data_IF_178596557994
#
_entry.id   IF_178596557994
#
_cell.length_a   1.000
_cell.length_b   1.000
_cell.length_c   1.000
_cell.angle_alpha   90.00
_cell.angle_beta   90.00
_cell.angle_gamma   90.00
#
_symmetry.space_group_name_H-M   'P 1'
#
loop_
_entity.id
_entity.type
_entity.pdbx_description
1 polymer ?
#
# COMPACT_ATOMS: atom_id res chain seq x y z
N UNK A 1 -51.54 -42.11 -15.82
CA UNK A 1 -50.35 -41.14 -16.62
C UNK A 1 -50.42 -39.95 -15.83
N UNK A 2 -49.30 -39.94 -14.62
CA UNK A 2 -48.74 -38.87 -13.47
C UNK A 2 -48.46 -37.61 -13.96
N UNK A 3 -49.05 -36.31 -13.78
CA UNK A 3 -48.53 -35.36 -14.60
C UNK A 3 -47.84 -34.64 -13.73
N UNK A 4 -46.61 -35.13 -13.34
CA UNK A 4 -45.43 -34.57 -13.08
C UNK A 4 -45.45 -33.05 -13.04
N UNK A 5 -45.86 -32.16 -12.10
CA UNK A 5 -45.71 -30.63 -11.87
C UNK A 5 -44.11 -30.54 -11.81
N UNK A 6 -43.04 -30.06 -12.87
CA UNK A 6 -42.53 -29.16 -12.62
C UNK A 6 -41.93 -28.43 -11.24
N UNK A 7 -41.83 -28.83 -9.99
CA UNK A 7 -41.62 -27.97 -8.90
C UNK A 7 -40.39 -27.13 -9.20
N UNK A 8 -40.96 -25.80 -9.83
CA UNK A 8 -40.22 -24.54 -10.05
C UNK A 8 -39.37 -24.05 -8.99
N UNK A 9 -38.18 -24.58 -8.50
CA UNK A 9 -37.26 -24.39 -7.73
C UNK A 9 -37.28 -23.01 -7.82
N UNK A 10 -37.47 -22.25 -6.82
CA UNK A 10 -37.26 -20.85 -6.51
C UNK A 10 -36.16 -20.64 -6.24
N UNK A 11 -35.07 -20.76 -7.05
CA UNK A 11 -33.55 -19.89 -6.67
C UNK A 11 -34.10 -18.68 -6.15
N UNK A 12 -34.23 -18.21 -4.93
CA UNK A 12 -34.02 -17.00 -4.58
C UNK A 12 -32.43 -16.85 -4.41
N UNK A 13 -32.30 -15.19 -5.07
CA UNK A 13 -31.62 -14.79 -5.60
C UNK A 13 -30.71 -14.28 -4.19
N UNK A 14 -28.91 -14.17 -4.42
CA UNK A 14 -28.67 -13.57 -3.41
C UNK A 14 -28.53 -12.31 -3.06
N UNK A 15 -28.91 -11.34 -1.86
CA UNK A 15 -29.09 -10.00 -1.73
C UNK A 15 -27.94 -9.45 -2.46
N UNK A 16 -26.69 -9.75 -2.51
CA UNK A 16 -25.83 -9.35 -3.16
C UNK A 16 -26.01 -9.15 -4.79
N UNK A 17 -26.75 -10.36 -5.15
CA UNK A 17 -27.53 -10.48 -6.73
C UNK A 17 -28.34 -9.06 -6.75
N UNK A 18 -29.31 -9.41 -6.17
CA UNK A 18 -30.29 -8.33 -6.30
C UNK A 18 -30.14 -6.84 -5.89
N UNK A 19 -29.45 -6.83 -4.81
CA UNK A 19 -28.72 -4.89 -4.94
C UNK A 19 -27.91 -4.68 -5.95
N UNK A 20 -26.64 -5.51 -5.79
CA UNK A 20 -25.61 -4.89 -6.74
C UNK A 20 -25.98 -5.14 -8.07
N UNK A 21 -26.58 -6.45 -8.81
CA UNK A 21 -27.03 -6.65 -9.98
C UNK A 21 -28.25 -5.67 -10.35
N UNK A 22 -28.84 -4.91 -9.70
CA UNK A 22 -29.65 -3.76 -10.25
C UNK A 22 -29.32 -2.46 -10.48
N UNK A 23 -27.67 -2.37 -10.28
CA UNK A 23 -26.95 -1.53 -10.67
C UNK A 23 -26.50 -1.37 -12.13
N UNK A 24 -26.28 -0.23 -13.16
CA UNK A 24 -26.13 0.15 -13.91
C UNK A 24 -24.64 -0.11 -14.38
N UNK A 25 -23.56 -1.35 -15.29
CA UNK A 25 -22.30 -1.17 -15.05
C UNK A 25 -21.96 0.09 -15.36
N UNK A 26 -21.35 0.73 -14.50
CA UNK A 26 -20.28 1.81 -14.46
C UNK A 26 -19.26 1.81 -15.15
N UNK A 27 -18.87 3.51 -16.08
CA UNK A 27 -18.19 3.50 -16.97
C UNK A 27 -16.18 3.36 -16.63
N UNK A 28 -16.12 3.39 -15.33
CA UNK A 28 -15.02 2.95 -14.88
C UNK A 28 -14.36 1.73 -14.30
N UNK A 29 -15.68 0.99 -14.97
CA UNK A 29 -15.31 -0.55 -14.66
C UNK A 29 -14.96 -0.65 -15.70
N UNK A 30 -13.96 -1.26 -16.01
CA UNK A 30 -12.98 -1.34 -17.68
C UNK A 30 -13.83 -2.76 -17.56
N UNK A 31 -13.35 -4.06 -17.14
CA UNK A 31 -13.45 -5.31 -17.39
C UNK A 31 -14.71 -5.63 -16.35
N UNK A 32 -15.45 -7.02 -16.65
CA UNK A 32 -16.24 -7.62 -15.59
C UNK A 32 -17.36 -6.89 -15.25
N UNK A 33 -18.05 -7.44 -14.11
CA UNK A 33 -19.59 -6.90 -13.43
C UNK A 33 -19.63 -6.86 -12.33
N UNK A 34 -20.22 -5.39 -11.75
CA UNK A 34 -20.37 -5.66 -10.31
C UNK A 34 -20.03 -6.00 -9.12
N UNK A 35 -21.01 -7.57 -9.59
CA UNK A 35 -21.07 -9.28 -9.13
C UNK A 35 -20.19 -9.48 -8.75
N UNK A 36 -19.01 -9.35 -9.73
CA UNK A 36 -17.67 -9.97 -9.41
C UNK A 36 -16.67 -9.88 -8.36
N UNK A 37 -15.71 -10.94 -7.89
CA UNK A 37 -15.11 -10.56 -6.63
C UNK A 37 -13.47 -9.66 -6.94
N UNK A 38 -13.80 -9.79 -8.14
CA UNK A 38 -11.92 -8.84 -8.78
C UNK A 38 -12.55 -7.79 -9.52
N UNK A 39 -12.08 -6.48 -9.41
CA UNK A 39 -12.59 -5.67 -10.30
C UNK A 39 -11.28 -4.83 -11.18
N UNK A 40 -11.45 -4.17 -12.30
CA UNK A 40 -10.51 -3.64 -12.76
C UNK A 40 -10.93 -2.10 -13.32
N UNK A 41 -10.59 -1.66 -12.48
CA UNK A 41 -11.06 -0.09 -12.02
C UNK A 41 -9.96 1.25 -12.79
N UNK A 42 -10.52 2.51 -13.76
CA UNK A 42 -9.73 3.32 -14.23
C UNK A 42 -10.72 4.61 -13.28
N UNK A 43 -9.37 5.37 -13.07
CA UNK A 43 -9.85 6.35 -12.60
C UNK A 43 -8.94 7.53 -12.65
N UNK A 44 -9.41 8.18 -13.25
CA UNK A 44 -8.33 9.75 -14.16
C UNK A 44 -9.09 9.72 -15.57
N UNK A 45 -8.27 10.65 -16.27
CA UNK A 45 -8.96 10.78 -17.68
C UNK A 45 -7.43 10.09 -18.19
N UNK A 46 -6.25 10.07 -17.40
CA UNK A 46 -5.25 9.29 -18.60
C UNK A 46 -5.21 8.22 -19.13
N UNK A 47 -5.58 8.07 -20.63
CA UNK A 47 -5.75 6.71 -21.27
C UNK A 47 -4.18 5.32 -21.06
N UNK A 48 -3.04 6.23 -20.66
CA UNK A 48 -1.91 5.73 -20.10
C UNK A 48 -1.82 5.10 -18.90
N UNK A 49 -2.46 5.27 -17.73
CA UNK A 49 -2.60 5.06 -16.70
C UNK A 49 -3.22 3.63 -16.73
N UNK A 50 -2.73 2.72 -15.77
CA UNK A 50 -2.83 1.22 -15.62
C UNK A 50 -4.40 1.21 -14.85
N UNK A 51 -5.29 0.06 -15.15
CA UNK A 51 -6.28 -0.19 -14.19
C UNK A 51 -5.63 -0.40 -12.59
N UNK A 52 -6.82 0.07 -12.23
CA UNK A 52 -6.20 -0.65 -10.67
C UNK A 52 -7.16 -1.61 -10.47
N UNK A 53 -6.76 -2.86 -9.39
CA UNK A 53 -7.43 -3.78 -9.62
C UNK A 53 -7.55 -4.25 -8.12
N UNK A 54 -8.84 -4.23 -7.67
CA UNK A 54 -9.67 -4.55 -6.39
C UNK A 54 -9.74 -5.53 -6.42
N UNK A 55 -9.74 -6.31 -5.36
CA UNK A 55 -10.04 -7.59 -4.70
C UNK A 55 -10.47 -7.68 -3.84
N UNK A 56 -12.09 -8.27 -3.64
CA UNK A 56 -12.79 -8.56 -2.29
C UNK A 56 -12.63 -10.05 -2.20
N UNK A 57 -11.79 -10.70 -2.04
CA UNK A 57 -11.49 -12.19 -1.27
C UNK A 57 -10.55 -11.69 -0.50
N UNK A 58 -10.66 -10.95 0.74
CA UNK A 58 -9.78 -10.65 2.01
C UNK A 58 -10.19 -11.42 2.92
N UNK A 59 -9.28 -11.94 3.31
CA UNK A 59 -8.92 -12.57 4.94
C UNK A 59 -10.05 -11.94 5.48
N UNK A 60 -10.53 -12.54 6.42
CA UNK A 60 -11.57 -11.39 7.78
C UNK A 60 -11.21 -12.16 8.62
N UNK A 61 -11.31 -13.49 8.92
CA UNK A 61 -11.11 -13.78 10.27
C UNK A 61 -9.74 -15.37 10.27
N UNK A 62 -8.81 -14.74 11.16
CA UNK A 62 -7.57 -15.85 11.61
C UNK A 62 -7.72 -17.23 11.18
N UNK A 63 -7.07 -17.94 11.44
CA UNK A 63 -6.81 -19.11 11.93
C UNK A 63 -7.34 -19.54 13.36
N UNK A 64 -8.25 -20.52 13.75
CA UNK A 64 -8.14 -21.59 12.62
C UNK A 64 -9.81 -21.42 11.54
N UNK A 65 -10.38 -20.64 12.21
CA UNK A 65 -11.78 -20.03 11.04
C UNK A 65 -11.55 -19.15 10.59
N UNK A 66 -10.82 -19.27 9.49
CA UNK A 66 -10.38 -18.77 8.28
C UNK A 66 -11.50 -18.41 6.93
N UNK A 67 -12.00 -17.28 7.29
CA UNK A 67 -12.94 -16.93 6.22
C UNK A 67 -12.37 -15.59 6.02
N UNK A 68 -12.73 -15.64 4.24
CA UNK A 68 -12.90 -14.41 3.67
C UNK A 68 -13.97 -13.71 3.38
N UNK A 69 -14.08 -12.48 2.86
CA UNK A 69 -15.34 -11.20 2.57
C UNK A 69 -16.14 -11.79 2.29
N UNK A 70 -16.08 -12.69 1.06
CA UNK A 70 -16.73 -13.49 0.08
C UNK A 70 -17.53 -14.17 0.89
N UNK A 71 -17.20 -14.85 1.43
CA UNK A 71 -18.11 -16.08 2.62
C UNK A 71 -19.10 -15.47 2.58
N UNK A 72 -20.57 -16.42 2.48
CA UNK A 72 -22.06 -16.23 3.04
C UNK A 72 -22.24 -15.13 4.24
N UNK A 73 -21.42 -15.59 5.49
CA UNK A 73 -21.76 -14.87 6.56
C UNK A 73 -20.96 -13.36 6.44
N UNK A 74 -20.25 -12.74 5.50
CA UNK A 74 -20.20 -11.38 5.29
C UNK A 74 -20.89 -10.86 3.84
N UNK A 75 -21.90 -11.29 3.97
CA UNK A 75 -22.46 -10.90 2.22
C UNK A 75 -22.64 -9.46 2.23
N UNK A 76 -23.24 -8.98 3.89
CA UNK A 76 -24.07 -7.62 4.20
C UNK A 76 -22.64 -6.90 3.96
N UNK A 77 -21.52 -7.29 4.35
CA UNK A 77 -20.24 -6.25 4.45
C UNK A 77 -19.66 -6.16 2.92
N UNK A 78 -20.26 -7.38 2.28
CA UNK A 78 -19.20 -7.48 0.97
C UNK A 78 -19.95 -6.69 -0.02
N UNK A 79 -21.64 -6.34 0.28
CA UNK A 79 -22.42 -5.79 -0.37
C UNK A 79 -21.90 -4.17 -0.03
N UNK A 80 -21.99 -3.56 1.43
CA UNK A 80 -21.48 -2.57 1.89
C UNK A 80 -20.39 -1.85 0.92
N UNK A 81 -19.50 -2.58 1.15
CA UNK A 81 -17.57 -2.11 0.72
C UNK A 81 -18.38 -1.80 -0.97
N UNK A 82 -18.39 -2.32 -1.58
CA UNK A 82 -18.83 -2.73 -3.33
C UNK A 82 -19.72 -1.36 -3.22
N UNK A 83 -20.77 -1.53 -2.13
CA UNK A 83 -21.85 0.19 -2.85
C UNK A 83 -20.96 1.54 -2.41
N UNK A 84 -20.36 1.21 -0.96
CA UNK A 84 -19.46 2.25 -0.65
C UNK A 84 -18.36 2.70 -1.98
N UNK A 85 -17.44 1.77 -2.06
CA UNK A 85 -16.46 2.20 -3.62
C UNK A 85 -17.41 2.69 -5.04
N UNK A 86 -18.55 2.35 -5.26
CA UNK A 86 -19.04 2.78 -6.12
C UNK A 86 -19.64 4.50 -5.99
N UNK A 87 -20.17 3.97 -5.11
CA UNK A 87 -20.63 5.51 -4.69
C UNK A 87 -19.81 6.77 -4.32
N UNK A 88 -18.33 6.65 -4.01
CA UNK A 88 -17.19 7.46 -3.28
C UNK A 88 -16.86 7.67 -4.76
N UNK A 89 -17.01 6.76 -6.06
CA UNK A 89 -16.74 7.33 -7.28
C UNK A 89 -17.48 7.99 -8.34
N UNK A 90 -19.20 8.08 -8.01
CA UNK A 90 -19.57 8.62 -8.49
C UNK A 90 -19.44 10.68 -8.81
N UNK A 91 -19.86 11.17 -8.83
CA UNK A 91 -19.92 12.52 -9.31
C UNK A 91 -19.94 13.76 -7.87
N UNK A 92 -19.78 14.58 -7.65
CA UNK A 92 -20.17 15.02 -6.42
C UNK A 92 -21.31 15.55 -6.56
N UNK A 93 -22.26 15.54 -5.53
CA UNK A 93 -21.59 16.11 -4.27
C UNK A 93 -21.49 14.76 -3.59
N UNK A 94 -21.91 13.24 -4.28
CA UNK A 94 -22.02 12.33 -3.73
C UNK A 94 -20.62 11.82 -3.08
N UNK A 95 -19.99 11.56 -4.35
CA UNK A 95 -18.69 11.03 -4.49
C UNK A 95 -17.53 11.79 -3.96
N UNK A 96 -16.32 11.09 -3.46
CA UNK A 96 -15.07 12.09 -2.89
C UNK A 96 -13.85 11.67 -3.60
N UNK A 97 -13.78 10.42 -4.12
CA UNK A 97 -12.62 9.55 -4.55
C UNK A 97 -12.35 10.05 -6.28
N UNK A 98 -11.19 10.81 -6.54
CA UNK A 98 -10.68 11.43 -7.69
C UNK A 98 -9.19 10.58 -8.10
N UNK A 99 -8.47 10.20 -7.09
CA UNK A 99 -7.21 9.81 -7.35
C UNK A 99 -7.19 8.44 -6.94
N UNK A 100 -6.45 7.07 -8.10
CA UNK A 100 -6.43 6.13 -7.62
C UNK A 100 -5.54 5.79 -6.89
N UNK A 101 -4.81 6.53 -6.32
CA UNK A 101 -3.43 6.04 -5.15
C UNK A 101 -4.53 6.34 -4.01
N UNK A 102 -5.78 6.80 -3.73
CA UNK A 102 -6.43 7.02 -2.56
C UNK A 102 -7.82 6.34 -2.69
N UNK A 103 -7.73 5.20 -3.62
CA UNK A 103 -8.56 4.10 -3.25
C UNK A 103 -8.20 3.04 -2.15
N UNK A 104 -7.15 2.69 -2.14
CA UNK A 104 -7.38 1.57 -1.61
C UNK A 104 -6.88 2.03 0.02
N UNK A 105 -6.01 2.71 0.08
CA UNK A 105 -6.31 3.31 1.56
C UNK A 105 -7.20 4.26 2.35
N UNK A 106 -8.23 4.73 2.18
CA UNK A 106 -9.28 5.37 1.86
C UNK A 106 -10.43 4.95 1.72
N UNK A 107 -10.86 3.81 1.11
CA UNK A 107 -11.81 3.00 1.33
C UNK A 107 -11.54 1.55 1.10
N UNK A 108 -10.57 0.65 0.24
CA UNK A 108 -11.23 -1.05 0.41
C UNK A 108 -10.40 -1.07 1.91
N UNK A 109 -8.99 -0.60 1.98
CA UNK A 109 -8.44 -1.17 3.60
C UNK A 109 -8.43 -1.13 4.92
N UNK A 110 -9.11 0.50 4.62
CA UNK A 110 -9.57 0.64 6.20
C UNK A 110 -10.96 0.09 6.48
N UNK A 111 -11.96 -0.13 5.22
CA UNK A 111 -13.35 -0.86 5.95
C UNK A 111 -13.34 -2.21 5.71
N UNK A 112 -12.58 -2.88 5.52
CA UNK A 112 -11.73 -4.64 5.97
C UNK A 112 -11.12 -5.00 7.01
N UNK A 113 -10.40 -3.68 7.41
CA UNK A 113 -9.59 -3.30 9.01
C UNK A 113 -11.17 -3.31 9.83
N UNK A 114 -12.19 -2.68 9.83
CA UNK A 114 -12.85 -2.68 10.08
C UNK A 114 -13.85 -3.33 10.24
N UNK A 115 -14.40 -3.98 9.77
CA UNK A 115 -14.84 -5.74 9.41
C UNK A 115 -14.11 -6.22 10.30
N UNK A 116 -12.82 -6.61 10.38
CA UNK A 116 -12.01 -7.94 10.94
C UNK A 116 -12.32 -6.88 12.18
N UNK A 117 -11.82 -5.70 13.21
CA UNK A 117 -11.70 -5.18 14.44
C UNK A 117 -13.60 -5.52 14.29
N UNK A 118 -14.96 -5.71 13.98
CA UNK A 118 -16.30 -5.88 14.54
C UNK A 118 -15.95 -7.23 14.88
N UNK A 119 -15.45 -7.93 13.53
CA UNK A 119 -15.85 -9.55 13.34
C UNK A 119 -15.42 -9.72 15.01
N UNK A 120 -14.02 -9.49 15.05
CA UNK A 120 -13.04 -9.98 16.35
C UNK A 120 -14.48 -9.51 18.23
N UNK A 121 -14.89 -9.04 17.64
CA UNK A 121 -15.42 -8.37 18.81
C UNK A 121 -16.94 -8.78 18.74
N UNK A 122 -17.38 -9.70 17.80
CA UNK A 122 -18.92 -10.68 17.91
C UNK A 122 -19.62 -9.79 17.71
N UNK A 123 -19.43 -8.48 16.51
CA UNK A 123 -20.39 -7.97 15.86
C UNK A 123 -20.71 -8.29 14.60
N UNK A 124 -21.85 -8.49 14.09
CA UNK A 124 -21.73 -9.17 12.63
C UNK A 124 -22.29 -8.42 11.60
N UNK A 125 -23.11 -7.25 12.15
CA UNK A 125 -23.50 -6.68 11.24
C UNK A 125 -23.35 -4.62 11.69
N UNK A 126 -23.51 -3.71 10.98
CA UNK A 126 -23.42 -2.76 10.74
C UNK A 126 -24.77 -2.19 11.88
N UNK A 127 -25.88 -2.18 11.77
CA UNK A 127 -26.98 -2.08 12.40
C UNK A 127 -26.47 -2.14 14.29
N UNK A 128 -25.69 -2.73 14.69
CA UNK A 128 -25.33 -3.37 15.68
C UNK A 128 -24.15 -2.18 16.45
N UNK A 129 -23.96 -1.42 15.50
CA UNK A 129 -23.08 -0.56 16.04
C UNK A 129 -24.02 0.77 16.95
N UNK A 130 -23.40 1.40 18.01
CA UNK A 130 -23.45 2.17 19.27
C UNK A 130 -22.39 2.73 19.88
N UNK A 131 -22.82 3.65 21.05
CA UNK A 131 -22.25 4.38 20.98
C UNK A 131 -20.65 3.55 21.76
N UNK A 132 -21.24 2.48 22.64
CA UNK A 132 -20.17 1.46 23.80
C UNK A 132 -18.93 1.35 22.58
N UNK A 133 -18.94 0.30 21.17
CA UNK A 133 -18.51 -0.09 20.03
C UNK A 133 -17.90 1.29 19.79
N UNK A 134 -18.36 2.37 19.51
CA UNK A 134 -17.68 3.02 19.62
C UNK A 134 -16.23 3.69 19.83
N UNK A 135 -16.82 3.42 21.17
CA UNK A 135 -15.51 3.97 22.31
C UNK A 135 -14.35 2.66 22.71
N UNK A 136 -15.00 1.92 22.36
CA UNK A 136 -14.45 -0.17 22.72
C UNK A 136 -13.11 0.50 20.75
N UNK A 137 -13.62 0.82 19.78
CA UNK A 137 -12.86 1.12 18.82
C UNK A 137 -11.99 2.38 18.96
N UNK A 138 -12.47 3.14 19.85
CA UNK A 138 -11.38 4.27 19.44
C UNK A 138 -10.44 4.24 20.89
N UNK A 139 -10.52 3.52 21.87
CA UNK A 139 -9.60 3.19 22.58
C UNK A 139 -8.87 2.10 22.18
N UNK A 140 -9.35 1.37 21.28
CA UNK A 140 -8.30 -0.10 20.86
C UNK A 140 -7.42 0.97 19.58
N UNK A 141 -7.80 1.92 18.82
CA UNK A 141 -6.84 2.83 17.85
C UNK A 141 -6.14 3.86 18.88
N UNK A 142 -6.55 4.08 19.96
CA UNK A 142 -5.16 5.05 20.54
C UNK A 142 -4.26 4.16 20.84
N UNK A 143 -4.90 2.64 21.53
CA UNK A 143 -3.58 2.13 22.41
C UNK A 143 -2.10 1.68 21.48
N UNK A 144 -2.66 1.06 20.32
CA UNK A 144 -1.81 0.32 19.82
C UNK A 144 -2.12 0.71 18.10
N UNK A 145 -2.49 2.06 17.60
CA UNK A 145 -3.32 2.36 16.30
C UNK A 145 -4.08 1.00 15.80
N UNK A 146 -3.95 0.63 14.28
CA UNK A 146 -4.22 -0.22 13.61
C UNK A 146 -3.76 -1.92 14.11
N UNK A 147 -2.45 -2.11 15.41
CA UNK A 147 -2.38 -2.97 16.11
C UNK A 147 -3.63 -3.61 17.09
N UNK A 148 -3.50 -2.59 17.74
CA UNK A 148 -4.81 -2.04 19.09
C UNK A 148 -6.00 -2.26 18.36
N UNK A 149 -6.16 -2.22 16.92
CA UNK A 149 -7.59 -2.84 15.99
C UNK A 149 -7.36 -3.95 15.94
N UNK A 150 -6.59 -4.63 15.55
CA UNK A 150 -6.54 -6.15 14.71
C UNK A 150 -5.71 -7.35 15.69
N UNK A 151 -4.95 -6.53 16.93
CA UNK A 151 -4.36 -6.95 17.61
C UNK A 151 -3.68 -8.34 16.88
N UNK A 152 -2.86 -8.52 15.91
CA UNK A 152 -2.37 -9.44 15.27
C UNK A 152 -0.73 -9.66 15.77
N UNK A 153 -0.58 -9.45 16.87
CA UNK A 153 0.78 -10.09 17.27
C UNK A 153 -0.45 -11.29 18.28
N UNK A 154 -0.99 -10.86 18.87
CA UNK A 154 -1.62 -12.41 19.49
C UNK A 154 -1.91 -13.13 18.70
N UNK A 155 -2.67 -13.07 17.60
CA UNK A 155 -2.91 -13.72 16.04
C UNK A 155 -1.85 -14.99 16.09
N UNK A 156 -0.50 -13.91 15.91
CA UNK A 156 0.75 -14.04 15.58
C UNK A 156 1.10 -15.44 16.67
N UNK A 157 1.07 -15.06 17.27
CA UNK A 157 1.31 -15.72 18.69
C UNK A 157 0.67 -17.54 18.78
N UNK A 158 -0.47 -16.98 18.47
CA UNK A 158 -1.42 -18.85 18.54
C UNK A 158 -0.84 -19.33 17.37
N UNK A 159 -0.68 -18.80 15.81
CA UNK A 159 -0.51 -19.12 14.99
C UNK A 159 0.86 -19.90 14.96
N UNK A 160 2.14 -19.31 15.19
CA UNK A 160 3.10 -19.68 15.63
C UNK A 160 2.98 -21.09 17.02
N UNK A 161 2.21 -21.04 17.55
CA UNK A 161 2.47 -21.83 18.32
C UNK A 161 1.61 -23.40 18.10
N UNK A 162 0.67 -22.94 17.40
CA UNK A 162 0.09 -23.92 16.47
C UNK A 162 1.11 -24.74 15.13
N UNK A 163 1.97 -24.24 14.70
CA UNK A 163 3.12 -24.08 13.67
C UNK A 163 4.27 -24.98 14.71
N UNK A 164 4.59 -24.84 15.84
CA UNK A 164 5.83 -25.24 16.42
C UNK A 164 5.26 -26.49 17.09
N UNK A 165 3.58 -27.12 17.10
CA UNK A 165 3.04 -27.89 17.81
C UNK A 165 2.58 -29.06 15.97
N UNK A 166 2.87 -28.58 15.35
CA UNK A 166 2.96 -29.24 13.66
C UNK A 166 1.41 -29.23 13.66
N UNK A 167 0.65 -28.35 14.19
CA UNK A 167 -0.99 -28.31 13.72
C UNK A 167 -1.31 -27.97 12.24
N UNK A 168 0.24 -26.57 11.87
CA UNK A 168 -0.22 -25.92 11.20
C UNK A 168 1.44 -26.27 10.34
N UNK A 169 0.96 -26.97 8.87
CA UNK A 169 1.83 -26.48 8.11
C UNK A 169 2.09 -25.08 7.42
N UNK A 170 3.28 -24.47 7.40
CA UNK A 170 3.17 -22.97 6.45
C UNK A 170 3.54 -23.61 5.11
N UNK A 171 3.30 -22.87 3.91
CA UNK A 171 3.91 -23.20 2.81
C UNK A 171 5.08 -22.35 2.70
N UNK A 172 6.13 -22.32 2.22
CA UNK A 172 7.28 -22.27 1.39
C UNK A 172 6.92 -21.77 0.08
N UNK A 173 7.66 -20.29 -0.46
CA UNK A 173 8.03 -19.83 -1.55
C UNK A 173 8.96 -20.70 -2.23
N UNK A 174 9.02 -20.89 -3.66
CA UNK A 174 10.06 -21.33 -4.66
C UNK A 174 11.47 -21.56 -3.93
N UNK A 175 11.63 -20.37 -3.38
CA UNK A 175 13.42 -20.23 -3.05
C UNK A 175 13.42 -20.89 -1.37
N UNK A 176 12.74 -21.67 -1.00
CA UNK A 176 12.65 -22.23 -0.02
C UNK A 176 12.57 -21.42 1.52
N UNK A 177 11.92 -20.24 1.07
CA UNK A 177 11.58 -19.39 2.65
C UNK A 177 9.69 -19.23 3.07
N UNK A 178 10.03 -18.96 3.89
CA UNK A 178 8.29 -19.08 4.66
C UNK A 178 7.71 -17.68 4.30
N UNK A 179 6.41 -18.11 3.46
CA UNK A 179 5.66 -17.54 2.74
C UNK A 179 5.09 -16.50 3.58
N UNK A 180 5.47 -15.11 3.31
CA UNK A 180 5.00 -13.74 4.45
C UNK A 180 3.43 -13.88 3.97
N UNK A 181 2.99 -14.18 2.81
CA UNK A 181 1.64 -13.78 2.21
C UNK A 181 0.64 -14.67 2.81
N UNK A 182 1.04 -16.01 2.67
CA UNK A 182 0.62 -17.27 3.17
C UNK A 182 0.11 -16.87 4.56
N UNK A 183 1.57 -16.77 5.44
CA UNK A 183 1.06 -16.48 7.04
C UNK A 183 0.55 -15.42 7.19
N UNK A 184 0.16 -14.48 6.40
CA UNK A 184 -0.60 -12.54 6.38
C UNK A 184 -2.24 -13.30 6.38
N UNK A 185 -2.40 -14.12 5.02
CA UNK A 185 -3.41 -14.39 5.09
C UNK A 185 -4.26 -15.95 6.33
N UNK A 186 -3.14 -16.63 7.31
CA UNK A 186 -3.89 -16.96 8.52
C UNK A 186 -3.94 -16.37 9.72
N UNK A 187 -3.28 -14.86 9.62
CA UNK A 187 -3.55 -13.87 10.52
C UNK A 187 -4.64 -13.63 10.46
N UNK A 188 -5.74 -13.46 9.00
CA UNK A 188 -6.67 -12.93 8.45
C UNK A 188 -6.48 -11.45 7.83
N UNK A 189 -5.34 -11.31 7.53
CA UNK A 189 -4.77 -10.27 6.67
C UNK A 189 -4.26 -10.27 5.03
N UNK A 190 -4.97 -9.80 3.98
CA UNK A 190 -4.46 -9.57 2.57
C UNK A 190 -2.99 -9.90 2.01
N UNK A 191 -2.12 -9.33 2.85
CA UNK A 191 -0.87 -10.25 2.40
C UNK A 191 0.26 -9.15 3.15
N UNK A 192 1.60 -9.70 3.20
CA UNK A 192 2.85 -9.45 4.13
C UNK A 192 3.22 -7.69 4.56
N UNK A 193 2.24 -7.43 3.32
CA UNK A 193 2.55 -5.75 3.74
C UNK A 193 1.34 -5.31 4.34
N UNK A 194 0.63 -5.91 4.87
CA UNK A 194 -1.02 -5.62 5.87
C UNK A 194 -0.72 -5.69 7.33
N UNK A 195 0.76 -6.71 7.63
CA UNK A 195 0.89 -6.93 8.58
C UNK A 195 1.58 -5.96 9.26
N UNK A 196 1.21 -5.54 10.41
CA UNK A 196 1.51 -4.69 11.11
C UNK A 196 3.32 -4.84 11.87
N UNK A 197 3.87 -3.68 12.01
CA UNK A 197 5.18 -3.97 12.59
C UNK A 197 5.38 -4.34 13.96
N UNK A 198 4.65 -4.51 14.41
CA UNK A 198 4.55 -5.16 16.21
C UNK A 198 4.51 -6.58 15.83
N UNK A 199 3.48 -7.37 14.82
CA UNK A 199 3.22 -8.29 14.60
C UNK A 199 4.65 -8.83 13.84
N UNK A 200 5.14 -8.59 12.92
CA UNK A 200 6.16 -8.95 11.92
C UNK A 200 7.39 -9.04 12.78
N UNK A 201 7.78 -8.01 13.96
CA UNK A 201 8.77 -8.35 14.68
C UNK A 201 8.92 -9.78 15.59
N UNK A 202 7.56 -9.59 15.84
CA UNK A 202 7.72 -11.01 16.45
C UNK A 202 7.82 -12.16 15.64
N UNK A 203 7.31 -11.95 14.61
CA UNK A 203 7.36 -13.31 13.80
C UNK A 203 8.76 -13.61 13.41
N UNK A 204 9.51 -12.44 12.70
CA UNK A 204 10.87 -12.26 12.80
C UNK A 204 12.04 -12.84 13.87
N UNK A 205 11.19 -11.99 14.57
CA UNK A 205 12.27 -13.20 16.28
C UNK A 205 11.94 -14.62 16.04
N UNK A 206 10.96 -15.35 16.00
CA UNK A 206 10.42 -16.72 16.29
C UNK A 206 11.38 -17.46 15.26
N UNK A 207 11.15 -17.06 13.61
CA UNK A 207 11.71 -17.77 13.05
C UNK A 207 13.39 -17.68 12.72
N UNK A 208 13.94 -16.67 13.39
CA UNK A 208 15.05 -16.43 13.80
C UNK A 208 15.55 -17.51 14.58
N UNK A 209 14.97 -17.27 15.60
CA UNK A 209 15.10 -18.75 16.65
C UNK A 209 14.88 -19.88 16.48
N UNK A 210 13.89 -20.42 15.78
CA UNK A 210 13.70 -21.52 15.15
C UNK A 210 14.81 -21.65 13.47
N UNK A 211 16.10 -20.85 13.54
CA UNK A 211 16.85 -21.03 12.73
C UNK A 211 16.03 -21.32 10.85
N UNK A 212 14.82 -20.93 11.06
CA UNK A 212 13.95 -21.05 9.32
C UNK A 212 14.31 -19.99 8.90
N UNK A 213 13.83 -19.57 7.07
CA UNK A 213 14.21 -18.18 7.04
C UNK A 213 12.52 -18.12 6.58
N UNK A 214 12.32 -16.68 6.74
CA UNK A 214 11.38 -16.03 7.02
C UNK A 214 11.19 -14.33 6.07
N UNK A 215 11.14 -14.37 4.59
CA UNK A 215 11.60 -13.23 3.69
C UNK A 215 12.54 -13.10 3.58
N UNK A 216 13.82 -12.22 2.56
CA UNK A 216 14.38 -12.24 2.77
C UNK A 216 15.04 -10.73 3.12
N UNK A 217 14.28 -9.44 3.53
CA UNK A 217 14.06 -8.64 4.08
C UNK A 217 14.34 -8.30 5.53
N UNK A 218 14.27 -9.51 6.35
CA UNK A 218 14.22 -9.97 8.27
C UNK A 218 15.68 -10.11 7.90
N UNK A 219 16.59 -11.02 7.23
CA UNK A 219 17.74 -10.91 7.72
C UNK A 219 18.73 -9.47 7.78
N UNK A 220 18.80 -8.70 6.28
CA UNK A 220 19.25 -8.02 6.04
C UNK A 220 19.16 -6.84 6.60
N UNK A 221 17.98 -6.66 8.09
CA UNK A 221 17.94 -5.57 8.61
C UNK A 221 18.49 -5.09 9.95
N UNK A 222 19.41 -4.46 9.58
CA UNK A 222 20.70 -3.83 10.58
C UNK A 222 19.58 -3.05 11.66
N UNK A 223 18.59 -2.32 11.38
CA UNK A 223 17.38 -1.96 12.33
C UNK A 223 16.53 -2.25 12.57
N UNK A 224 15.93 -2.53 14.11
CA UNK A 224 14.55 -3.41 14.41
C UNK A 224 13.89 -2.12 13.02
N UNK A 225 12.39 -3.09 13.47
CA UNK A 225 11.79 -2.50 13.47
C UNK A 225 11.15 -1.39 14.21
N UNK A 226 10.38 -0.09 13.50
CA UNK A 226 10.04 0.99 14.92
C UNK A 226 8.91 0.47 15.46
N UNK A 227 8.85 0.07 16.59
CA UNK A 227 7.72 -0.27 17.59
C UNK A 227 6.75 0.74 18.15
N UNK A 228 5.32 0.87 17.86
CA UNK A 228 4.65 1.88 18.75
C UNK A 228 4.83 3.03 18.18
N UNK A 229 4.67 3.10 16.47
CA UNK A 229 4.68 4.28 16.12
C UNK A 229 3.83 5.34 16.70
N UNK A 230 3.60 6.52 17.19
CA UNK A 230 2.76 7.34 17.03
C UNK A 230 2.22 7.76 15.97
N UNK A 231 0.78 7.38 15.79
CA UNK A 231 -0.11 6.92 14.63
C UNK A 231 -0.50 8.57 14.44
N UNK A 232 0.22 8.90 13.02
CA UNK A 232 -0.32 10.61 12.65
C UNK A 232 -1.55 11.31 12.68
N UNK A 233 -2.01 12.33 12.68
CA UNK A 233 -3.76 12.42 12.53
C UNK A 233 -4.05 11.90 11.45
N UNK A 234 -3.40 12.20 10.17
CA UNK A 234 -3.71 11.92 8.74
C UNK A 234 -4.06 10.80 8.84
N UNK A 235 -3.44 9.40 9.23
CA UNK A 235 -3.23 7.74 9.26
C UNK A 235 -4.76 7.69 10.06
N UNK A 236 -4.54 8.11 11.34
CA UNK A 236 -5.50 8.16 12.45
C UNK A 236 -7.08 8.74 11.74
N UNK A 237 -7.17 9.26 10.90
CA UNK A 237 -8.29 9.85 10.43
C UNK A 237 -8.86 8.78 9.17
N UNK A 238 -8.34 8.44 8.84
CA UNK A 238 -8.69 7.30 7.53
C UNK A 238 -9.12 6.25 8.45
N UNK A 239 -9.20 5.58 9.49
CA UNK A 239 -9.58 4.55 10.41
C UNK A 239 -10.85 5.53 10.85
N UNK A 240 -11.21 6.45 11.37
CA UNK A 240 -12.56 7.15 11.80
C UNK A 240 -13.12 7.60 10.89
N UNK A 241 -12.98 7.87 9.08
CA UNK A 241 -13.93 7.71 8.58
C UNK A 241 -14.77 7.11 8.56
N UNK A 242 -14.30 5.53 7.99
CA UNK A 242 -15.39 4.71 7.90
C UNK A 242 -17.07 4.90 8.43
N UNK A 243 -16.47 5.50 10.06
CA UNK A 243 -17.71 5.63 10.76
C UNK A 243 -18.51 6.54 10.11
N UNK A 244 -17.97 8.33 9.72
CA UNK A 244 -18.81 8.63 9.06
C UNK A 244 -19.14 8.43 7.49
N UNK A 245 -18.47 8.18 7.09
CA UNK A 245 -18.83 7.17 5.75
C UNK A 245 -19.91 6.72 5.56
N UNK A 246 -19.99 5.60 6.47
CA UNK A 246 -21.28 4.57 7.12
C UNK A 246 -22.53 5.44 7.24
N UNK A 247 -22.44 6.32 8.40
CA UNK A 247 -23.41 7.37 8.70
C UNK A 247 -24.19 8.20 7.69
N UNK A 248 -22.72 9.09 6.75
CA UNK A 248 -23.11 9.64 5.56
C UNK A 248 -24.43 8.79 4.76
N UNK A 249 -23.84 7.60 4.27
CA UNK A 249 -23.84 6.91 3.03
C UNK A 249 -25.13 6.23 3.82
N UNK A 250 -25.92 5.80 4.92
CA UNK A 250 -27.08 5.17 5.18
C UNK A 250 -28.12 5.39 4.65
N UNK A 251 -28.71 6.27 4.03
CA UNK A 251 -29.59 5.73 3.43
C UNK A 251 -29.27 5.01 1.98
N UNK A 252 -28.12 4.62 1.69
CA UNK A 252 -28.24 4.10 0.53
C UNK A 252 -27.58 2.65 0.91
N UNK A 253 -27.52 2.07 2.25
CA UNK A 253 -26.80 0.90 2.58
C UNK A 253 -28.21 0.35 3.42
N UNK A 254 -29.29 0.33 2.86
CA UNK A 254 -30.82 -0.10 3.71
C UNK A 254 -31.04 -1.25 3.68
N UNK A 255 -29.71 -1.82 3.50
CA UNK A 255 -29.27 -3.17 3.98
C UNK A 255 -28.38 -3.45 5.17
N UNK A 256 -27.97 -2.42 5.56
CA UNK A 256 -27.03 -2.82 6.56
C UNK A 256 -27.07 -1.11 7.17
N UNK A 257 -28.17 -0.06 7.54
CA UNK A 257 -27.81 1.00 8.14
C UNK A 257 -26.93 0.98 9.43
N UNK A 258 -26.21 1.84 9.24
CA UNK A 258 -25.19 2.07 11.01
C UNK A 258 -26.50 2.43 11.57
N UNK A 259 -26.29 2.41 12.97
CA UNK A 259 -26.87 2.14 14.08
C UNK A 259 -26.63 3.91 14.64
N UNK A 260 -25.69 3.98 14.79
CA UNK A 260 -25.20 5.11 15.87
C UNK A 260 -24.25 6.10 14.81
N UNK A 261 -24.05 7.52 14.97
CA UNK A 261 -24.03 9.13 14.52
C UNK A 261 -22.55 9.58 15.66
N UNK A 262 -21.64 8.48 15.42
CA UNK A 262 -20.27 8.86 15.91
C UNK A 262 -20.21 10.16 15.39
N UNK A 263 -19.96 10.56 14.37
CA UNK A 263 -19.77 12.04 13.54
C UNK A 263 -20.29 12.82 12.93
N UNK A 264 -20.88 14.25 12.67
CA UNK A 264 -21.31 14.70 11.93
C UNK A 264 -21.41 15.26 10.33
N UNK A 265 -19.71 15.61 10.57
CA UNK A 265 -18.88 16.41 9.44
C UNK A 265 -17.37 16.09 9.42
N UNK A 266 -16.66 15.72 8.17
CA UNK A 266 -15.62 15.23 7.97
C UNK A 266 -14.46 16.66 9.19
N UNK A 267 -15.21 17.67 9.15
CA UNK A 267 -14.09 18.29 9.95
C UNK A 267 -14.16 17.71 12.06
N UNK A 268 -15.08 17.21 12.32
CA UNK A 268 -14.97 16.61 13.36
C UNK A 268 -14.33 15.66 13.26
N UNK A 269 -14.57 14.91 12.85
CA UNK A 269 -13.13 13.65 12.28
C UNK A 269 -12.03 14.39 12.80
N UNK A 270 -11.35 15.06 11.78
CA UNK A 270 -9.83 15.80 12.09
C UNK A 270 -9.89 16.25 13.21
N UNK A 271 -10.75 17.28 13.99
CA UNK A 271 -10.34 17.95 15.34
C UNK A 271 -10.20 16.64 16.13
N UNK A 272 -11.34 15.43 15.91
CA UNK A 272 -10.86 14.52 16.66
C UNK A 272 -9.87 13.91 16.76
N UNK A 273 -9.22 13.76 15.78
CA UNK A 273 -8.27 13.05 15.53
C UNK A 273 -6.51 14.17 16.01
N UNK A 274 -6.78 15.14 15.93
CA UNK A 274 -5.85 16.46 16.41
C UNK A 274 -6.17 16.16 17.85
N UNK A 275 -6.90 16.18 18.75
CA UNK A 275 -7.10 16.23 19.95
C UNK A 275 -6.38 15.04 20.67
N UNK A 276 -6.01 13.35 20.06
CA UNK A 276 -5.70 12.82 20.69
C UNK A 276 -4.47 12.49 19.55
N UNK A 277 -3.89 12.49 18.44
CA UNK A 277 -3.04 11.79 17.58
C UNK A 277 -1.46 12.96 17.10
N UNK A 278 -0.49 13.03 17.04
CA UNK A 278 0.28 13.77 16.85
C UNK A 278 -0.01 14.17 15.26
N UNK A 279 0.46 15.49 15.21
CA UNK A 279 0.07 16.19 13.82
C UNK A 279 1.06 15.67 12.78
N UNK A 280 1.10 15.64 11.41
CA UNK A 280 2.17 15.20 10.52
C UNK A 280 3.03 16.65 10.32
N UNK A 281 4.22 16.10 10.82
CA UNK A 281 5.55 16.90 10.62
C UNK A 281 5.82 16.76 9.17
N UNK A 282 6.12 17.92 8.81
CA UNK A 282 6.12 17.84 7.30
C UNK A 282 7.48 17.91 6.84
N UNK A 283 8.24 16.80 6.34
CA UNK A 283 9.74 16.55 6.33
C UNK A 283 10.41 17.73 5.57
N UNK A 284 11.21 18.23 6.39
CA UNK A 284 12.01 19.54 6.64
C UNK A 284 12.51 20.11 5.12
N UNK A 285 12.44 21.05 4.41
CA UNK A 285 12.53 21.31 3.02
C UNK A 285 14.45 20.89 3.01
N UNK A 286 15.31 20.30 2.26
CA UNK A 286 16.62 20.47 2.59
C UNK A 286 17.08 21.88 2.15
N UNK A 287 18.21 22.43 3.26
CA UNK A 287 18.74 23.65 3.18
C UNK A 287 19.14 24.24 1.84
N UNK A 288 19.12 25.53 1.45
CA UNK A 288 18.97 25.99 0.35
C UNK A 288 20.58 25.90 -0.68
N UNK A 289 21.53 25.35 0.33
CA UNK A 289 22.75 25.40 0.20
C UNK A 289 22.92 23.81 -0.74
N UNK A 290 21.89 22.94 -0.17
CA UNK A 290 22.10 21.34 -0.27
C UNK A 290 21.21 20.88 -1.52
N UNK A 291 20.02 22.21 -1.72
CA UNK A 291 19.26 21.73 -3.20
C UNK A 291 19.82 22.79 -4.22
N UNK A 292 20.48 24.31 -3.88
CA UNK A 292 21.96 24.86 -5.34
C UNK A 292 22.76 23.27 -5.12
N UNK A 293 23.23 22.41 -4.54
CA UNK A 293 24.58 21.73 -4.52
C UNK A 293 23.91 20.79 -5.66
N UNK A 294 22.31 20.05 -5.19
CA UNK A 294 22.07 18.92 -5.72
C UNK A 294 21.98 19.27 -7.30
N UNK A 295 21.33 20.66 -7.60
CA UNK A 295 21.19 21.12 -8.56
C UNK A 295 22.11 21.05 -9.67
N UNK A 296 22.96 22.15 -9.54
CA UNK A 296 24.20 21.92 -9.83
C UNK A 296 24.57 20.84 -10.42
N UNK A 297 24.63 20.03 -9.06
CA UNK A 297 25.90 18.54 -10.14
C UNK A 297 24.84 18.20 -10.89
N UNK A 298 23.42 18.04 -10.63
CA UNK A 298 22.85 17.49 -11.45
C UNK A 298 22.46 18.10 -13.06
N UNK A 299 23.17 19.70 -13.35
CA UNK A 299 23.05 19.78 -14.27
C UNK A 299 24.54 19.59 -14.96
N UNK A 300 25.77 19.83 -13.88
CA UNK A 300 26.62 19.40 -14.55
C UNK A 300 26.72 17.77 -15.49
N UNK A 301 26.21 16.92 -14.78
CA UNK A 301 26.23 15.91 -15.21
C UNK A 301 25.41 15.48 -16.28
N UNK A 302 23.92 15.90 -15.86
CA UNK A 302 23.14 15.96 -17.67
C UNK A 302 24.26 16.86 -18.37
N UNK A 303 24.19 18.32 -18.69
CA UNK A 303 24.65 18.88 -19.93
C UNK A 303 26.20 18.18 -20.38
N UNK A 304 26.74 17.80 -18.94
CA UNK A 304 28.10 16.87 -20.19
C UNK A 304 27.92 15.74 -20.79
N UNK A 305 29.11 15.83 -21.85
CA UNK A 305 28.98 14.80 -22.68
C UNK A 305 28.95 13.70 -22.11
N UNK A 306 29.34 13.55 -20.99
CA UNK A 306 29.50 12.26 -20.14
C UNK A 306 28.48 11.40 -20.55
N UNK A 307 27.22 11.97 -20.42
CA UNK A 307 26.18 11.05 -20.49
C UNK A 307 25.88 10.39 -21.52
N UNK A 308 26.02 11.24 -22.87
CA UNK A 308 26.10 9.99 -24.16
C UNK A 308 27.16 8.71 -24.37
N UNK A 309 28.38 9.38 -23.37
CA UNK A 309 29.51 8.45 -23.45
C UNK A 309 29.01 6.97 -22.78
N UNK A 310 28.33 7.28 -21.55
CA UNK A 310 27.76 6.30 -20.74
C UNK A 310 26.89 5.47 -21.71
N UNK A 311 26.10 5.99 -22.29
CA UNK A 311 25.08 5.18 -23.37
C UNK A 311 26.17 4.42 -24.32
N UNK A 312 27.23 5.06 -24.92
CA UNK A 312 27.80 4.51 -25.69
C UNK A 312 28.78 3.15 -25.11
N UNK A 313 28.68 3.41 -23.98
CA UNK A 313 29.52 2.16 -23.07
C UNK A 313 28.73 1.10 -22.85
N UNK A 314 27.13 0.75 -22.85
CA UNK A 314 26.80 0.40 -22.96
C UNK A 314 25.93 -0.08 -24.27
N UNK A 315 26.55 0.23 -25.25
CA UNK A 315 26.44 -0.01 -26.65
C UNK A 315 27.19 -0.99 -26.88
N UNK A 316 28.56 -1.00 -26.46
CA UNK A 316 29.78 -1.93 -26.57
C UNK A 316 29.61 -3.13 -26.09
N UNK A 317 28.88 -3.14 -24.92
CA UNK A 317 28.83 -4.49 -24.32
C UNK A 317 28.97 -4.95 -23.18
N UNK A 318 29.41 -6.00 -22.67
CA UNK A 318 29.65 -6.79 -21.53
C UNK A 318 29.85 -8.08 -22.17
N UNK A 319 31.26 -8.34 -21.74
CA UNK A 319 31.71 -9.77 -21.52
C UNK A 319 31.14 -10.91 -21.04
N UNK A 320 31.70 -12.26 -20.77
CA UNK A 320 30.86 -13.07 -20.59
C UNK A 320 30.93 -13.13 -19.10
N UNK A 321 31.88 -12.70 -18.11
CA UNK A 321 32.06 -12.47 -17.00
C UNK A 321 30.72 -11.38 -16.08
N UNK A 322 30.41 -10.23 -17.38
CA UNK A 322 29.80 -9.17 -16.74
C UNK A 322 30.73 -8.10 -16.73
N UNK A 323 32.06 -7.68 -17.44
CA UNK A 323 32.36 -6.85 -17.38
C UNK A 323 32.50 -5.78 -18.31
N UNK A 324 32.79 -4.23 -18.29
CA UNK A 324 32.61 -4.00 -19.30
C UNK A 324 33.51 -4.45 -20.88
N UNK A 325 33.12 -4.05 -21.71
CA UNK A 325 34.30 -4.52 -22.80
C UNK A 325 35.35 -3.32 -23.43
N UNK A 326 34.73 -2.50 -23.23
CA UNK A 326 35.51 -1.41 -23.52
C UNK A 326 36.15 -0.60 -22.66
N UNK A 327 37.36 -1.04 -21.96
CA UNK A 327 38.21 -0.69 -20.93
C UNK A 327 38.99 1.14 -21.13
N UNK A 328 39.33 1.38 -22.22
CA UNK A 328 39.74 2.56 -22.52
C UNK A 328 38.26 3.66 -22.14
N UNK A 329 37.29 3.45 -23.27
CA UNK A 329 36.27 3.94 -23.04
C UNK A 329 35.52 4.21 -21.36
N UNK A 330 35.35 3.18 -20.44
CA UNK A 330 35.53 3.17 -19.45
C UNK A 330 36.69 4.30 -17.92
N UNK A 331 38.07 4.12 -18.81
CA UNK A 331 38.57 4.93 -18.00
C UNK A 331 38.37 6.84 -18.53
N UNK A 332 38.25 7.02 -19.49
CA UNK A 332 37.81 8.08 -19.84
C UNK A 332 36.87 8.40 -19.46
N UNK A 333 35.95 7.67 -19.66
CA UNK A 333 34.39 8.08 -18.62
C UNK A 333 34.95 7.99 -17.23
N UNK A 334 35.52 7.43 -16.30
CA UNK A 334 35.64 7.77 -15.21
C UNK A 334 36.69 8.55 -14.85
N UNK A 335 37.53 9.41 -15.56
CA UNK A 335 38.02 10.62 -15.30
C UNK A 335 37.59 11.71 -15.79
N UNK A 336 36.58 11.83 -16.24
CA UNK A 336 35.71 13.04 -16.94
C UNK A 336 34.76 12.68 -15.60
N UNK A 337 33.68 12.20 -15.16
CA UNK A 337 33.56 11.67 -13.99
C UNK A 337 34.09 12.62 -12.82
N UNK A 338 35.12 11.77 -12.39
CA UNK A 338 36.03 12.41 -10.98
C UNK A 338 36.15 13.63 -11.06
N UNK A 339 36.33 14.58 -12.61
CA UNK A 339 37.01 15.74 -12.92
C UNK A 339 35.07 16.51 -12.17
N UNK A 340 34.09 15.96 -12.88
CA UNK A 340 32.91 16.49 -12.29
C UNK A 340 32.42 16.49 -10.85
N UNK A 341 33.55 15.59 -9.88
CA UNK A 341 33.66 15.45 -8.68
C UNK A 341 32.52 14.30 -8.01
N UNK A 342 31.90 13.21 -9.02
CA UNK A 342 31.48 12.12 -8.83
C UNK A 342 32.47 10.74 -8.67
N UNK A 343 31.92 9.47 -8.36
CA UNK A 343 32.62 8.46 -7.97
C UNK A 343 33.07 7.97 -9.29
N UNK A 344 34.20 7.38 -9.44
CA UNK A 344 34.30 6.30 -10.27
C UNK A 344 33.54 4.88 -10.65
N UNK A 345 32.54 4.73 -11.85
CA UNK A 345 32.39 3.47 -12.18
C UNK A 345 33.34 2.49 -12.31
N UNK A 346 32.15 1.24 -11.80
CA UNK A 346 33.03 -0.13 -11.37
C UNK A 346 33.19 0.03 -12.79
N UNK A 347 34.08 -1.34 -13.03
CA UNK A 347 34.75 -2.64 -14.20
C UNK A 347 32.88 -2.97 -14.44
N UNK A 348 32.56 -3.67 -13.33
CA UNK A 348 31.07 -4.39 -13.56
C UNK A 348 30.18 -3.87 -14.04
N UNK A 349 29.03 -4.07 -15.00
CA UNK A 349 28.12 -3.49 -15.61
C UNK A 349 26.83 -3.17 -14.74
N UNK A 350 26.96 -4.53 -13.55
CA UNK A 350 25.54 -5.01 -12.28
C UNK A 350 26.61 -5.93 -11.30
N UNK A 351 25.85 -5.45 -9.92
CA UNK A 351 26.22 -6.05 -8.80
C UNK A 351 25.42 -8.02 -8.80
N UNK A 352 26.69 -8.58 -9.08
CA UNK A 352 26.13 -9.89 -8.91
C UNK A 352 26.62 -10.92 -6.97
N UNK A 353 25.15 -11.58 -7.02
CA UNK A 353 25.05 -11.34 -5.49
C UNK A 353 26.25 -12.09 -4.80
N UNK A 354 26.83 -11.13 -3.50
CA UNK A 354 27.73 -11.52 -3.09
C UNK A 354 29.47 -11.42 -3.52
N UNK A 355 29.04 -10.50 -4.28
CA UNK A 355 30.10 -9.73 -4.60
C UNK A 355 30.10 -7.82 -4.24
N UNK A 356 30.91 -7.70 -3.04
CA UNK A 356 30.83 -6.41 -2.62
C UNK A 356 31.79 -5.66 -3.88
N UNK A 357 31.68 -4.25 -4.23
CA UNK A 357 32.35 -3.67 -5.69
C UNK A 357 32.98 -2.25 -5.09
N UNK A 358 33.61 -1.96 -5.24
CA UNK A 358 34.10 -0.41 -4.74
C UNK A 358 33.63 0.17 -6.10
N UNK A 359 32.63 1.35 -5.59
CA UNK A 359 32.12 2.08 -6.35
C UNK A 359 31.18 1.93 -6.90
N UNK A 360 30.50 3.04 -8.06
CA UNK A 360 29.22 2.79 -8.80
C UNK A 360 28.91 2.04 -10.00
N UNK A 361 28.26 0.90 -9.93
CA UNK A 361 28.02 0.32 -11.47
C UNK A 361 27.24 0.84 -12.50
N UNK A 362 27.75 1.05 -13.71
CA UNK A 362 27.04 1.63 -15.35
C UNK A 362 25.80 1.33 -14.95
N UNK A 363 24.99 0.41 -14.67
CA UNK A 363 23.39 -0.12 -14.18
C UNK A 363 22.89 0.80 -13.29
N UNK A 364 23.44 1.18 -11.56
CA UNK A 364 23.09 1.96 -10.98
C UNK A 364 23.29 3.59 -11.65
N UNK A 365 24.35 3.99 -12.10
CA UNK A 365 24.22 5.23 -13.00
C UNK A 365 23.10 5.36 -13.86
N UNK A 366 22.98 4.75 -15.13
CA UNK A 366 22.51 5.11 -16.14
C UNK A 366 20.52 4.79 -15.66
N UNK A 367 20.30 3.95 -14.90
CA UNK A 367 18.81 3.92 -14.37
C UNK A 367 18.59 4.21 -12.89
N UNK A 368 19.67 4.73 -11.78
CA UNK A 368 18.98 5.32 -10.64
C UNK A 368 19.48 7.11 -10.78
N UNK A 369 20.80 6.99 -11.17
CA UNK A 369 21.81 8.50 -10.73
C UNK A 369 20.99 9.63 -11.70
N UNK A 370 21.33 9.41 -13.23
CA UNK A 370 20.74 10.44 -14.32
C UNK A 370 19.15 10.77 -14.49
N UNK A 371 18.42 9.19 -14.17
CA UNK A 371 17.10 9.38 -13.94
C UNK A 371 16.50 10.31 -12.72
N UNK A 372 16.95 10.01 -11.37
CA UNK A 372 17.29 11.10 -10.19
C UNK A 372 17.69 12.90 -10.50
N UNK A 373 19.13 12.89 -11.24
CA UNK A 373 19.54 13.83 -11.14
C UNK A 373 18.72 14.74 -12.38
N UNK A 374 17.70 14.03 -13.51
CA UNK A 374 16.75 14.79 -14.28
C UNK A 374 16.04 15.34 -13.37
N UNK A 375 15.40 14.01 -12.43
CA UNK A 375 14.32 14.60 -11.96
C UNK A 375 14.16 15.87 -10.56
N UNK A 376 15.67 15.62 -10.26
CA UNK A 376 16.02 17.46 -9.36
C UNK A 376 15.89 18.62 -9.78
N UNK A 377 16.07 18.18 -11.20
CA UNK A 377 15.99 19.85 -12.45
C UNK A 377 14.28 19.59 -12.79
N UNK A 378 13.69 19.03 -12.97
CA UNK A 378 12.37 18.84 -13.59
C UNK A 378 10.96 19.00 -12.04
N UNK A 379 11.67 18.68 -10.85
CA UNK A 379 10.84 19.12 -9.82
C UNK A 379 10.79 19.99 -9.02
N UNK A 380 11.81 20.67 -9.67
CA UNK A 380 11.75 22.24 -9.34
C UNK A 380 11.03 23.19 -9.99
N UNK A 381 9.95 23.82 -9.81
CA UNK A 381 8.70 24.83 -10.57
C UNK A 381 9.22 26.11 -10.32
N UNK A 382 8.52 27.22 -11.30
CA UNK A 382 9.31 28.30 -11.63
C UNK A 382 9.09 29.57 -10.29
N UNK A 383 9.62 29.09 -9.06
CA UNK A 383 9.85 30.05 -7.60
C UNK A 383 11.05 30.04 -7.36
N UNK A 384 12.34 29.58 -7.92
CA UNK A 384 13.94 29.65 -7.67
C UNK A 384 13.89 30.46 -8.88
N UNK A 385 13.23 30.38 -10.43
CA UNK A 385 13.90 31.46 -11.06
C UNK A 385 13.17 32.81 -10.87
N UNK A 386 11.82 33.22 -10.18
CA UNK A 386 11.41 34.46 -9.88
C UNK A 386 12.12 35.12 -8.37
N UNK A 387 13.11 34.31 -7.87
CA UNK A 387 13.79 34.87 -6.85
C UNK A 387 15.21 35.38 -7.18
N UNK A 388 15.78 34.48 -8.40
CA UNK A 388 16.95 35.02 -9.38
C UNK A 388 16.97 36.27 -10.36
N UNK A 389 15.36 36.21 -10.73
CA UNK A 389 15.33 37.40 -11.70
C UNK A 389 14.77 38.75 -10.40
N UNK A 390 14.66 38.80 -9.62
CA UNK A 390 14.26 39.50 -8.44
C UNK A 390 15.85 39.82 -7.98
N UNK A 391 16.84 39.04 -7.56
CA UNK A 391 18.46 39.24 -7.35
C UNK A 391 19.20 39.92 -9.03
N UNK A 392 18.66 39.40 -10.32
CA UNK A 392 19.24 40.55 -11.30
C UNK A 392 19.03 41.53 -11.15
N UNK A 393 17.66 42.15 -11.14
CA UNK A 393 17.06 43.49 -11.20
C UNK A 393 17.79 44.54 -10.00
N UNK A 394 18.78 44.00 -9.46
CA UNK A 394 19.19 44.54 -8.21
C UNK A 394 20.62 45.03 -8.59
N UNK A 395 20.93 44.26 -9.29
CA UNK A 395 22.41 44.72 -9.93
C UNK A 395 22.45 45.05 -11.44
#
# INVERSE_FOLDING_TARGET
MVVNSPQLSSHSCSQHDEILGALSKPHWLVEGRLLDNQWSVQIGDAENERPLFVDFDQPITPWPDAKSLTDPAFELDLITIKLIFVLALKPKPLGWITSRISVGPNIVNNYIDFIRWRTDRGVLNNKSLNAAWFNEYDASLKRCSREGLLNLTSRAKSILQAVGRKAIKLPVDVRGDISGDALAKLLGVGGATSVTPEARQYIEVYFKEKRLRYTRNSRERATPLPLGGDVVTTAASRHYKVWYDLWRLRSYLSHDPIGYRAFKTRREVSRHCRKFFRDSVRTEDAPAYQTSFLINASLKLLLDPIAKKLVDLVTYGVDDEGSLKNKDLLRECNQRLIALGFSALSQTYHLYRGRKVDGTTLHQMLFRILPMAARVITAEPPRVCRRLQLLRDWS
#
